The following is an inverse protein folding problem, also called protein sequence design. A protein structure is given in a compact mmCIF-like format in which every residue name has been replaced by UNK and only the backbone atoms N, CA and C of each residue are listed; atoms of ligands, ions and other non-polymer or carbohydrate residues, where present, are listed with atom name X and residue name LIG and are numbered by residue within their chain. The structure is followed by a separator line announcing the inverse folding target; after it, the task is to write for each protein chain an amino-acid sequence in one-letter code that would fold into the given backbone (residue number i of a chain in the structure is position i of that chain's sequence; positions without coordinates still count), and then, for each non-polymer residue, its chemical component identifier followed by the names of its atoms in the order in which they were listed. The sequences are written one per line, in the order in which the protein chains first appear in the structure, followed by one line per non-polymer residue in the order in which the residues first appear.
data_IF_603147021689
#
_entry.id   IF_603147021689
#
_cell.length_a   1.000
_cell.length_b   1.000
_cell.length_c   1.000
_cell.angle_alpha   90.00
_cell.angle_beta   90.00
_cell.angle_gamma   90.00
#
_symmetry.space_group_name_H-M   'P 1'
#
loop_
_entity.id
_entity.type
_entity.pdbx_description
1 polymer ?
#
# COMPACT_ATOMS: atom_id res chain seq x y z
N UNK A 1 18.74 15.14 15.19
CA UNK A 1 18.14 14.88 16.55
C UNK A 1 18.98 15.56 17.68
N UNK A 2 18.25 16.64 18.34
CA UNK A 2 19.27 16.56 19.74
C UNK A 2 18.62 15.41 20.92
N UNK A 3 19.83 14.56 21.24
CA UNK A 3 20.02 13.89 22.59
C UNK A 3 18.20 13.47 22.79
N UNK A 4 17.83 12.09 21.60
CA UNK A 4 16.68 11.96 21.85
C UNK A 4 15.21 12.44 21.68
N UNK A 5 15.07 13.84 21.33
CA UNK A 5 13.77 14.30 21.24
C UNK A 5 13.46 14.31 19.89
N UNK A 6 12.21 14.10 19.56
CA UNK A 6 11.76 14.34 18.02
C UNK A 6 11.19 15.93 18.22
N UNK A 7 11.91 16.86 16.89
CA UNK A 7 12.04 17.73 16.49
C UNK A 7 10.51 18.14 15.92
N UNK A 8 9.51 19.37 16.64
CA UNK A 8 8.29 19.55 15.94
C UNK A 8 8.15 19.77 14.63
N UNK A 9 8.99 20.25 13.73
CA UNK A 9 9.20 21.15 12.19
C UNK A 9 9.28 19.76 11.40
N UNK A 10 8.57 19.73 10.47
CA UNK A 10 8.46 18.59 9.19
C UNK A 10 9.98 18.83 8.05
N UNK A 11 10.77 17.65 8.73
CA UNK A 11 11.90 17.52 8.06
C UNK A 11 11.72 17.70 6.48
N UNK A 12 10.38 16.96 6.04
CA UNK A 12 10.86 16.78 4.50
C UNK A 12 9.33 16.19 4.25
N UNK A 13 8.70 16.70 2.98
CA UNK A 13 7.63 16.27 2.84
C UNK A 13 7.69 15.25 1.05
N UNK A 14 7.09 14.05 0.65
CA UNK A 14 7.12 13.68 -0.39
C UNK A 14 5.96 12.81 -0.98
N UNK A 15 5.89 13.43 -2.39
CA UNK A 15 4.25 12.76 -2.47
C UNK A 15 4.28 11.10 -2.26
N UNK A 16 3.14 11.00 -2.29
CA UNK A 16 2.61 9.25 -2.30
C UNK A 16 2.04 8.55 -3.58
N UNK A 17 1.33 9.70 -4.27
CA UNK A 17 1.05 8.94 -5.75
C UNK A 17 1.96 8.95 -6.38
N UNK A 18 1.64 8.04 -7.66
CA UNK A 18 2.21 8.30 -9.14
C UNK A 18 2.09 9.47 -9.93
N UNK A 19 0.83 9.77 -9.70
CA UNK A 19 0.20 11.08 -10.46
C UNK A 19 0.08 12.02 -8.87
N UNK A 20 0.74 12.44 -8.52
CA UNK A 20 -0.04 13.78 -7.42
C UNK A 20 -0.73 14.73 -7.56
N UNK A 21 -0.91 14.81 -8.96
CA UNK A 21 -1.80 16.04 -9.57
C UNK A 21 -3.40 15.40 -9.96
N UNK A 22 -3.12 14.43 -9.95
CA UNK A 22 -4.84 13.40 -10.28
C UNK A 22 -5.30 12.82 -8.95
N UNK A 23 -6.09 13.43 -7.58
CA UNK A 23 -6.44 13.10 -6.40
C UNK A 23 -7.94 12.27 -7.05
N UNK A 24 -7.96 11.24 -6.79
CA UNK A 24 -9.35 10.27 -6.98
C UNK A 24 -10.13 10.74 -5.41
N UNK A 25 -11.04 10.79 -5.93
CA UNK A 25 -12.02 10.65 -4.81
C UNK A 25 -11.73 9.73 -3.66
N UNK A 26 -11.82 10.10 -2.49
CA UNK A 26 -11.73 9.19 -1.47
C UNK A 26 -10.10 8.29 -1.90
N UNK A 27 -9.18 8.42 -2.68
CA UNK A 27 -7.81 8.78 -2.38
C UNK A 27 -7.04 9.04 -0.93
N UNK A 28 -6.83 8.21 -0.31
CA UNK A 28 -5.81 8.35 1.01
C UNK A 28 -4.61 7.44 1.36
N UNK A 29 -3.78 7.96 2.18
CA UNK A 29 -2.22 7.40 2.62
C UNK A 29 -2.59 6.49 3.36
N UNK A 30 -1.88 4.98 3.43
CA UNK A 30 -2.63 4.43 4.29
C UNK A 30 -1.11 3.87 5.49
N UNK A 31 -0.66 2.69 5.83
CA UNK A 31 0.35 2.48 6.42
C UNK A 31 1.87 2.94 6.11
N UNK A 32 2.73 3.25 6.89
CA UNK A 32 4.46 3.33 6.61
C UNK A 32 5.12 2.59 7.14
N UNK A 33 5.87 2.08 6.49
CA UNK A 33 7.36 1.44 7.12
C UNK A 33 8.73 1.51 6.73
N UNK A 34 9.34 1.67 7.43
CA UNK A 34 11.01 1.90 7.36
C UNK A 34 11.40 0.41 7.34
N UNK A 35 12.39 0.06 6.00
CA UNK A 35 12.38 -0.93 6.16
C UNK A 35 13.92 -1.66 7.17
N UNK A 36 13.79 -2.62 7.13
CA UNK A 36 14.72 -3.50 8.77
C UNK A 36 16.29 -2.41 8.29
N UNK A 37 16.26 -2.29 7.41
CA UNK A 37 18.10 -1.70 6.85
C UNK A 37 18.12 -0.48 7.09
N UNK A 38 17.14 0.14 7.49
CA UNK A 38 17.04 1.78 7.47
C UNK A 38 17.39 2.49 5.92
N UNK A 39 17.37 1.63 4.88
CA UNK A 39 17.56 2.67 3.36
C UNK A 39 16.56 2.75 2.82
N UNK A 40 15.71 2.33 3.10
CA UNK A 40 14.37 2.17 2.40
C UNK A 40 13.24 2.65 3.29
N UNK A 41 11.96 3.02 2.57
CA UNK A 41 11.10 3.11 2.99
C UNK A 41 9.36 3.12 2.26
N UNK A 42 8.57 2.78 3.02
CA UNK A 42 7.32 1.79 1.54
C UNK A 42 6.10 2.94 2.44
N UNK A 43 4.91 3.36 1.45
CA UNK A 43 3.94 3.43 1.96
C UNK A 43 2.82 2.88 1.41
N UNK A 44 1.98 2.93 1.67
CA UNK A 44 0.60 2.53 0.44
C UNK A 44 -0.05 3.62 0.63
N UNK A 45 -0.72 3.67 -0.80
CA UNK A 45 -1.69 4.50 -1.15
C UNK A 45 -3.38 3.26 -1.64
N UNK A 46 -4.19 3.82 -1.15
CA UNK A 46 -5.49 3.09 -1.15
C UNK A 46 -6.54 4.34 -2.00
N UNK A 47 -7.52 3.23 -2.30
CA UNK A 47 -8.83 3.88 -3.01
C UNK A 47 -9.99 3.15 -2.98
N UNK A 48 -10.91 3.66 -2.46
CA UNK A 48 -12.31 2.83 -2.07
C UNK A 48 -13.88 3.39 -2.38
N UNK A 49 -13.39 4.72 -3.56
CA UNK A 49 -14.80 5.62 -4.15
C UNK A 49 -15.82 4.10 -4.71
N UNK A 50 -16.88 4.50 -4.59
CA UNK A 50 -17.87 3.75 -5.38
C UNK A 50 -18.84 4.59 -6.32
N UNK A 51 -19.21 4.27 -7.56
CA UNK A 51 -20.72 4.64 -8.20
C UNK A 51 -21.38 3.86 -8.51
N UNK A 52 -22.81 3.76 -8.61
CA UNK A 52 -23.50 2.24 -9.05
C UNK A 52 -23.08 2.46 -10.46
N UNK A 53 -23.64 0.85 -10.87
CA UNK A 53 -23.30 0.60 -11.66
C UNK A 53 -24.47 -0.80 -11.75
N UNK A 54 -25.77 -0.91 -13.14
CA UNK A 54 -26.29 -1.78 -13.04
C UNK A 54 -26.99 -2.37 -11.37
N UNK A 55 -27.30 -1.19 -10.51
CA UNK A 55 -27.97 -0.91 -8.91
C UNK A 55 -26.72 -1.65 -8.28
N UNK A 56 -25.58 -1.52 -8.51
CA UNK A 56 -24.55 -2.26 -7.79
C UNK A 56 -23.59 -0.97 -7.26
N UNK A 57 -23.17 -0.10 -5.83
CA UNK A 57 -21.80 -0.30 -5.87
C UNK A 57 -20.53 -0.77 -6.60
N UNK A 58 -19.73 -0.15 -7.88
CA UNK A 58 -18.93 -0.43 -8.21
C UNK A 58 -17.54 0.46 -8.32
N UNK A 59 -16.35 -0.27 -8.01
CA UNK A 59 -15.25 0.63 -7.31
C UNK A 59 -14.89 2.00 -8.73
N UNK A 60 -14.96 3.26 -8.25
CA UNK A 60 -15.01 3.99 -9.30
C UNK A 60 -13.29 4.44 -9.87
N UNK A 61 -12.64 3.85 -9.14
CA UNK A 61 -11.19 3.98 -9.71
C UNK A 61 -10.17 4.66 -8.73
N UNK A 62 -8.81 4.93 -9.18
CA UNK A 62 -7.84 5.31 -7.92
C UNK A 62 -6.83 4.27 -8.00
N UNK A 63 -5.65 4.80 -7.12
CA UNK A 63 -4.47 4.70 -7.18
C UNK A 63 -4.61 3.52 -5.80
N UNK A 64 -4.15 2.15 -5.98
CA UNK A 64 -3.92 1.09 -5.05
C UNK A 64 -2.39 0.98 -5.30
N UNK A 65 -1.71 1.98 -4.16
CA UNK A 65 -0.13 0.76 -4.94
C UNK A 65 0.53 0.70 -3.55
N UNK A 66 1.65 0.23 -3.49
CA UNK A 66 3.36 0.88 -2.75
C UNK A 66 4.16 1.85 -3.58
N UNK A 67 3.94 2.77 -2.72
CA UNK A 67 4.79 3.69 -3.11
C UNK A 67 6.62 3.28 -2.27
N UNK A 68 7.88 2.96 -2.78
CA UNK A 68 9.18 2.57 -2.26
C UNK A 68 10.13 4.03 -2.17
N UNK A 69 10.49 4.79 -1.47
CA UNK A 69 11.62 5.49 -1.07
C UNK A 69 12.81 5.45 -0.79
N UNK A 70 13.81 5.72 -1.62
CA UNK A 70 15.23 5.52 -1.03
C UNK A 70 15.61 6.45 0.05
N UNK A 71 16.18 6.32 1.28
CA UNK A 71 16.04 7.27 2.39
C UNK A 71 17.96 7.51 2.13
N UNK A 72 17.76 8.72 2.23
CA UNK A 72 19.36 9.23 2.33
C UNK A 72 19.92 9.51 3.18
N UNK A 73 20.90 9.03 3.52
CA UNK A 73 21.45 7.84 5.00
C UNK A 73 22.01 9.49 5.95
N UNK A 74 22.69 10.52 5.16
CA UNK A 74 23.18 11.53 5.78
C UNK A 74 22.29 12.70 6.01
N UNK A 75 20.93 13.06 5.27
CA UNK A 75 19.71 13.38 5.92
C UNK A 75 18.65 13.03 6.29
N UNK A 76 18.14 12.00 6.29
CA UNK A 76 17.20 10.96 6.45
C UNK A 76 15.82 11.57 5.36
N UNK A 77 16.59 12.03 4.08
CA UNK A 77 15.30 12.72 2.88
C UNK A 77 15.09 11.39 2.25
N UNK A 78 13.66 11.30 1.92
CA UNK A 78 13.08 10.01 1.21
C UNK A 78 12.95 10.55 0.13
N UNK A 79 13.73 10.09 -1.26
CA UNK A 79 13.54 10.14 -2.88
C UNK A 79 12.47 9.00 -2.82
N UNK A 80 11.25 8.85 -3.93
CA UNK A 80 10.48 8.03 -4.35
C UNK A 80 10.98 7.30 -5.41
N UNK A 81 11.57 6.00 -5.27
CA UNK A 81 12.19 5.02 -6.75
C UNK A 81 10.84 4.17 -7.20
N UNK A 82 9.85 3.83 -6.74
CA UNK A 82 8.91 2.89 -7.59
C UNK A 82 7.46 3.08 -6.96
N UNK A 83 6.45 3.25 -7.88
CA UNK A 83 5.10 2.73 -7.57
C UNK A 83 4.90 1.41 -8.17
N UNK A 84 4.27 0.77 -7.35
CA UNK A 84 3.75 -0.25 -7.42
C UNK A 84 2.42 -0.49 -7.35
N UNK A 85 1.61 -1.08 -8.19
CA UNK A 85 0.15 -1.66 -7.93
C UNK A 85 -0.09 -2.71 -7.27
N UNK A 86 -1.14 -2.77 -6.12
CA UNK A 86 -1.27 -4.26 -5.28
C UNK A 86 -1.65 -5.18 -6.17
N UNK A 87 -2.43 -5.35 -6.79
CA UNK A 87 -2.99 -6.45 -7.76
C UNK A 87 -4.66 -6.52 -7.37
N UNK A 88 -4.46 -6.02 -6.06
CA UNK A 88 -6.41 -5.77 -5.16
C UNK A 88 -6.61 -4.26 -5.25
N UNK A 89 -7.47 -4.41 -4.58
CA UNK A 89 -8.34 -2.70 -4.33
C UNK A 89 -7.94 -2.67 -2.45
N UNK A 90 -7.42 -1.30 -1.99
CA UNK A 90 -7.57 -1.15 -1.01
C UNK A 90 -6.88 -1.77 0.09
N UNK A 91 -5.40 -1.84 -0.18
CA UNK A 91 -4.27 -2.12 0.95
C UNK A 91 -4.22 -1.30 2.12
N UNK A 92 -5.34 -1.80 3.00
CA UNK A 92 -5.17 -1.04 4.11
C UNK A 92 -4.27 -1.08 5.08
N UNK A 93 -3.41 -1.92 4.80
CA UNK A 93 -2.19 -2.08 5.92
C UNK A 93 -0.82 -3.11 5.19
N UNK A 94 0.13 -3.35 5.11
CA UNK A 94 1.22 -3.94 4.87
C UNK A 94 2.18 -4.08 6.04
N UNK A 95 2.81 -5.27 6.00
CA UNK A 95 4.34 -5.56 6.47
C UNK A 95 5.06 -6.24 5.91
N UNK A 96 6.21 -5.70 6.25
CA UNK A 96 7.91 -6.14 5.86
C UNK A 96 8.13 -7.39 7.05
N UNK A 97 8.26 -8.14 6.37
CA UNK A 97 9.24 -9.32 7.26
C UNK A 97 9.95 -9.40 8.19
N UNK A 98 10.93 -9.71 9.09
CA UNK A 98 11.77 -9.20 9.95
C UNK A 98 12.65 -9.46 9.22
N UNK A 99 13.27 -10.18 8.15
CA UNK A 99 14.21 -10.74 7.23
C UNK A 99 14.62 -9.46 6.68
N UNK A 100 13.55 -8.78 6.09
CA UNK A 100 13.68 -7.48 4.98
C UNK A 100 13.31 -7.82 3.53
N UNK A 101 13.30 -9.06 3.14
CA UNK A 101 12.87 -9.77 1.83
C UNK A 101 11.69 -9.69 1.40
N UNK A 102 10.90 -9.97 2.43
CA UNK A 102 9.25 -9.84 1.79
C UNK A 102 8.38 -8.29 2.42
N UNK A 103 7.20 -7.99 1.48
CA UNK A 103 7.00 -6.96 1.66
C UNK A 103 5.30 -7.64 1.49
N UNK A 104 4.06 -8.15 2.04
CA UNK A 104 2.73 -8.77 2.32
C UNK A 104 1.77 -7.22 2.54
N UNK A 105 1.40 -7.04 1.37
CA UNK A 105 0.38 -5.94 1.81
C UNK A 105 -1.48 -6.79 1.41
N UNK A 106 -2.27 -5.93 2.92
CA UNK A 106 -3.34 -6.95 2.78
C UNK A 106 -4.24 -5.95 2.45
N UNK A 107 -5.61 -6.28 1.87
CA UNK A 107 -6.84 -5.73 1.13
C UNK A 107 -8.10 -6.04 2.19
N UNK A 108 -8.79 -5.32 2.73
CA UNK A 108 -9.55 -5.58 4.06
C UNK A 108 -11.15 -6.24 3.45
N UNK A 109 -11.71 -5.73 1.96
CA UNK A 109 -12.66 -5.60 1.91
C UNK A 109 -12.85 -7.01 0.76
N UNK A 110 -13.58 -7.63 0.12
CA UNK A 110 -14.46 -7.48 -1.09
C UNK A 110 -14.62 -6.61 -1.47
N UNK A 111 -14.53 -6.02 -3.50
CA UNK A 111 -14.90 -4.87 -3.82
C UNK A 111 -15.39 -5.78 -5.01
N UNK A 112 -16.31 -4.63 -5.91
CA UNK A 112 -17.06 -5.37 -6.98
C UNK A 112 -16.36 -3.77 -8.11
N UNK A 113 -15.82 -4.73 -8.92
CA UNK A 113 -15.21 -3.84 -10.26
C UNK A 113 -16.08 -3.92 -11.47
N UNK A 114 -16.37 -2.97 -12.18
CA UNK A 114 -16.84 -2.90 -13.41
C UNK A 114 -15.81 -3.46 -14.35
N UNK A 115 -16.20 -5.08 -15.34
CA UNK A 115 -15.50 -5.76 -15.80
C UNK A 115 -16.59 -5.31 -17.37
N UNK A 116 -16.46 -4.60 -18.08
CA UNK A 116 -16.83 -4.01 -19.70
C UNK A 116 -18.49 -3.88 -19.01
N UNK A 117 -19.36 -4.64 -19.39
CA UNK A 117 -21.17 -5.04 -18.83
C UNK A 117 -21.28 -5.68 -17.75
N UNK A 118 -19.95 -6.34 -17.52
CA UNK A 118 -20.68 -6.99 -16.03
C UNK A 118 -19.83 -6.70 -14.71
N UNK A 119 -20.71 -6.89 -13.40
CA UNK A 119 -19.93 -6.44 -12.24
C UNK A 119 -19.11 -7.50 -11.98
N UNK A 120 -17.78 -7.83 -11.58
CA UNK A 120 -16.82 -8.93 -10.73
C UNK A 120 -16.49 -8.43 -9.78
N UNK A 121 -16.70 -9.47 -8.29
CA UNK A 121 -16.08 -9.34 -6.95
C UNK A 121 -14.27 -9.70 -7.22
N UNK A 122 -13.47 -8.39 -6.97
CA UNK A 122 -11.84 -8.68 -6.46
C UNK A 122 -12.10 -9.14 -4.65
N UNK A 123 -11.92 -10.29 -4.55
CA UNK A 123 -12.02 -10.89 -3.14
C UNK A 123 -10.81 -9.87 -2.38
N UNK A 124 -11.40 -9.89 -1.10
CA UNK A 124 -10.69 -9.89 -0.18
C UNK A 124 -9.26 -10.34 0.27
N UNK A 125 -7.97 -10.14 0.55
CA UNK A 125 -6.70 -10.94 0.39
C UNK A 125 -5.30 -10.51 0.41
N UNK A 126 -3.86 -10.66 0.23
CA UNK A 126 -3.32 -10.67 0.22
C UNK A 126 -2.22 -10.55 -0.89
N UNK A 127 -1.43 -9.76 -1.18
CA UNK A 127 -0.50 -9.33 -2.09
C UNK A 127 1.08 -9.38 -1.84
N UNK A 128 1.60 -10.48 -2.29
CA UNK A 128 3.18 -10.28 -1.59
C UNK A 128 4.11 -9.60 -3.01
N UNK A 129 4.90 -9.38 -2.12
CA UNK A 129 6.34 -8.63 -3.01
C UNK A 129 7.58 -9.23 -2.74
N UNK A 130 8.32 -9.37 -3.56
CA UNK A 130 9.89 -9.64 -2.93
C UNK A 130 10.34 -8.50 -3.09
N UNK A 131 11.13 -7.80 -1.69
CA UNK A 131 11.84 -6.67 -1.74
C UNK A 131 13.53 -6.87 -2.25
N UNK A 132 13.79 -6.33 -3.41
CA UNK A 132 15.33 -6.77 -3.80
C UNK A 132 16.62 -5.41 -2.98
N UNK A 133 17.39 -5.64 -3.32
CA UNK A 133 18.65 -5.17 -2.89
C UNK A 133 18.83 -3.69 -3.14
N UNK A 134 18.12 -3.39 -4.06
CA UNK A 134 17.75 -1.48 -4.69
C UNK A 134 16.53 -1.30 -3.77
N UNK A 135 15.44 -1.47 -2.60
CA UNK A 135 14.55 -1.53 -2.33
C UNK A 135 13.32 -1.46 -2.90
N UNK A 136 13.47 -1.89 -4.32
CA UNK A 136 11.97 -2.04 -5.15
C UNK A 136 11.51 -3.47 -5.23
N UNK A 137 10.14 -3.37 -5.39
CA UNK A 137 9.71 -4.06 -5.11
C UNK A 137 9.09 -5.38 -6.10
N UNK A 138 8.91 -6.21 -6.32
CA UNK A 138 8.65 -7.61 -7.33
C UNK A 138 7.45 -8.08 -7.06
N UNK A 139 6.47 -8.01 -7.70
CA UNK A 139 4.65 -8.45 -7.30
C UNK A 139 5.20 -10.36 -7.48
N UNK A 140 5.18 -10.99 -6.84
CA UNK A 140 5.39 -12.31 -6.48
C UNK A 140 3.88 -13.70 -6.77
N UNK A 141 2.24 -12.62 -5.84
CA UNK A 141 1.63 -13.14 -5.69
C UNK A 141 0.91 -12.94 -5.25
N UNK A 142 -0.73 -12.95 -5.21
CA UNK A 142 -1.42 -12.69 -4.44
C UNK A 142 -2.50 -13.87 -4.09
N UNK A 143 -3.24 -13.61 -2.93
CA UNK A 143 -3.63 -14.62 -2.20
C UNK A 143 -5.36 -14.33 -1.60
N UNK A 144 -6.71 -15.00 -2.05
CA UNK A 144 -7.80 -14.66 -1.67
C UNK A 144 -8.32 -14.97 0.06
N UNK A 145 -8.79 -14.83 0.64
CA UNK A 145 -9.18 -14.77 1.73
C UNK A 145 -10.93 -14.37 1.70
N UNK A 146 -11.33 -15.21 2.40
CA UNK A 146 -12.60 -15.58 2.62
C UNK A 146 -12.91 -14.33 4.05
N UNK A 147 -13.59 -13.66 3.60
CA UNK A 147 -14.32 -12.56 5.14
C UNK A 147 -15.07 -12.90 5.20
N UNK A 148 -15.84 -13.71 4.81
CA UNK A 148 -17.42 -13.90 5.23
C UNK A 148 -17.72 -12.14 5.22
N UNK A 149 -18.84 -11.92 6.58
CA UNK A 149 -19.62 -10.54 6.82
C UNK A 149 -18.43 -9.74 7.66
N UNK A 150 -17.19 -10.09 7.78
CA UNK A 150 -16.00 -9.27 8.51
C UNK A 150 -15.39 -8.58 7.54
N UNK A 151 -13.96 -7.90 8.08
CA UNK A 151 -13.14 -7.28 7.21
C UNK A 151 -11.69 -8.11 7.81
N UNK A 152 -10.44 -7.77 7.26
CA UNK A 152 -9.19 -8.39 7.71
C UNK A 152 -8.95 -6.48 8.10
N UNK A 153 -8.69 -5.88 9.36
CA UNK A 153 -8.42 -4.77 9.92
C UNK A 153 -7.47 -4.59 9.16
N UNK A 154 -5.93 -5.41 10.76
CA UNK A 154 -5.00 -5.25 10.66
C UNK A 154 -3.62 -6.54 10.37
N UNK A 155 -3.12 -6.39 10.53
CA UNK A 155 -2.12 -8.01 9.66
C UNK A 155 -0.39 -7.62 10.56
N UNK A 156 0.36 -8.58 11.08
CA UNK A 156 1.60 -8.58 10.82
C UNK A 156 2.28 -9.99 10.49
N UNK A 157 3.54 -9.70 10.50
CA UNK A 157 4.56 -10.98 10.31
C UNK A 157 4.83 -11.25 11.81
N UNK A 158 5.64 -12.12 12.21
CA UNK A 158 5.98 -12.65 13.10
C UNK A 158 7.54 -14.00 12.94
N UNK A 159 8.69 -13.47 13.44
CA UNK A 159 9.67 -14.81 13.43
C UNK A 159 8.97 -16.29 13.82
N UNK A 160 8.89 -17.48 12.88
CA UNK A 160 8.95 -18.85 13.76
C UNK A 160 10.03 -19.19 14.61
#
# INVERSE_FOLDING_TARGET
MEAGRIKPEIAYRAETLAEPNNIRARQAAGTVHVHPNGRFLYGANRAQATIEFQGKPVFKGGENSIVAYSINQSTGEPTPIQHIETQKIHPRTFHIDPSGRLLVAQHNLPVNVRDGDAVKTVPAGLSVFRIGDDGKLTFVRKYDVDVGDKMMFWMGMVPL
#
